data_IF_273411764851
#
_entry.id   IF_273411764851
#
_cell.length_a   1.000
_cell.length_b   1.000
_cell.length_c   1.000
_cell.angle_alpha   90.00
_cell.angle_beta   90.00
_cell.angle_gamma   90.00
#
_symmetry.space_group_name_H-M   'P 1'
#
loop_
_entity.id
_entity.type
_entity.pdbx_description
1 polymer ?
#
# COMPACT_ATOMS: atom_id res chain seq x y z
N UNK A 1 -26.44 18.03 12.53
CA UNK A 1 -25.10 17.12 12.79
C UNK A 1 -25.06 17.26 11.05
N UNK A 2 -23.82 17.77 10.53
CA UNK A 2 -24.00 17.25 9.07
C UNK A 2 -22.17 17.81 9.05
N UNK A 3 -21.13 17.10 9.50
CA UNK A 3 -19.67 17.26 9.57
C UNK A 3 -19.66 15.80 8.27
N UNK A 4 -19.18 16.88 7.01
CA UNK A 4 -18.53 15.96 6.29
C UNK A 4 -17.56 16.89 5.38
N UNK A 5 -17.23 17.71 6.10
CA UNK A 5 -15.67 18.14 5.63
C UNK A 5 -14.75 17.55 4.52
N UNK A 6 -14.93 17.79 3.23
CA UNK A 6 -14.24 17.52 1.90
C UNK A 6 -13.33 17.50 1.88
N UNK A 7 -12.11 16.93 2.76
CA UNK A 7 -11.17 16.37 2.69
C UNK A 7 -10.42 14.95 2.22
N UNK A 8 -11.39 15.12 0.75
CA UNK A 8 -10.75 14.95 -1.06
C UNK A 8 -9.40 13.69 -0.97
N UNK A 9 -9.61 12.56 -0.04
CA UNK A 9 -8.65 11.35 -1.03
C UNK A 9 -9.72 10.50 -1.48
N UNK A 10 -8.88 9.99 -2.62
CA UNK A 10 -9.44 8.41 -3.04
C UNK A 10 -9.18 7.68 -2.44
N UNK A 11 -10.42 7.06 -1.77
CA UNK A 11 -10.17 5.80 -1.00
C UNK A 11 -9.41 4.63 -2.02
N UNK A 12 -8.17 3.67 -1.35
CA UNK A 12 -7.80 3.17 -2.20
C UNK A 12 -8.25 1.24 -1.68
N UNK A 13 -8.42 1.36 -0.33
CA UNK A 13 -8.82 0.51 0.29
C UNK A 13 -9.57 0.77 1.78
N UNK A 14 -10.36 -0.27 2.62
CA UNK A 14 -11.05 0.50 3.46
C UNK A 14 -10.34 0.84 4.63
N UNK A 15 -9.63 2.13 5.00
CA UNK A 15 -8.94 2.73 6.00
C UNK A 15 -7.85 3.31 5.06
N UNK A 16 -7.36 2.75 3.92
CA UNK A 16 -6.27 3.87 3.35
C UNK A 16 -6.74 4.60 2.42
N UNK A 17 -6.28 6.09 2.53
CA UNK A 17 -6.37 7.16 1.53
C UNK A 17 -5.96 7.59 0.68
N UNK A 18 -6.06 8.32 -0.63
CA UNK A 18 -4.97 8.94 -0.98
C UNK A 18 -5.34 10.12 -1.67
N UNK A 19 -4.66 11.11 -1.24
CA UNK A 19 -4.97 12.57 -2.01
C UNK A 19 -4.47 13.16 -2.67
N UNK A 20 -5.08 13.83 -3.40
CA UNK A 20 -4.93 14.31 -5.37
C UNK A 20 -3.37 14.90 -5.23
N UNK A 21 -2.81 15.34 -3.90
CA UNK A 21 -1.29 15.65 -3.97
C UNK A 21 -0.45 14.42 -3.97
N UNK A 22 -0.84 13.05 -4.32
CA UNK A 22 0.07 11.91 -3.29
C UNK A 22 0.07 11.54 -2.25
N UNK A 23 -0.62 12.72 -1.37
CA UNK A 23 -0.55 12.28 0.12
C UNK A 23 -1.35 10.75 0.49
N UNK A 24 -0.32 9.50 0.92
CA UNK A 24 -1.24 8.70 1.29
C UNK A 24 -1.59 8.66 3.09
N UNK A 25 -2.71 8.98 3.46
CA UNK A 25 -3.30 8.67 4.52
C UNK A 25 -3.91 7.26 5.37
N UNK A 26 -3.31 6.75 6.35
CA UNK A 26 -3.55 5.05 6.51
C UNK A 26 -4.62 5.17 8.01
N UNK A 27 -5.70 4.46 7.94
CA UNK A 27 -5.69 4.54 9.76
C UNK A 27 -5.31 4.05 10.48
N UNK A 28 -5.08 3.90 11.26
CA UNK A 28 -3.81 3.26 12.63
C UNK A 28 -4.42 1.72 12.71
N UNK A 29 -5.32 1.17 12.15
CA UNK A 29 -6.20 -0.09 12.46
C UNK A 29 -5.28 -0.77 11.69
N UNK A 30 -4.78 -0.33 10.12
CA UNK A 30 -4.29 -0.71 9.02
C UNK A 30 -3.07 -0.83 9.51
N UNK A 31 -2.08 -0.44 10.03
CA UNK A 31 -0.63 -0.13 10.59
C UNK A 31 0.10 -2.06 11.10
N UNK A 32 -0.92 -2.53 11.53
CA UNK A 32 -0.68 -4.03 11.75
C UNK A 32 -1.02 -4.71 10.46
N UNK A 33 -1.84 -4.66 9.80
CA UNK A 33 -1.98 -5.48 8.46
C UNK A 33 -1.33 -5.14 7.69
N UNK A 34 -0.55 -3.66 7.57
CA UNK A 34 0.58 -3.53 6.12
C UNK A 34 1.63 -3.70 7.10
N UNK A 35 2.20 -3.83 8.34
CA UNK A 35 3.16 -4.03 8.58
C UNK A 35 3.50 -6.03 8.46
N UNK A 36 2.46 -6.29 8.68
CA UNK A 36 2.49 -8.28 8.65
C UNK A 36 2.44 -8.47 6.84
N UNK A 37 1.98 -7.50 6.26
CA UNK A 37 2.00 -7.75 4.83
C UNK A 37 3.31 -7.20 4.10
N UNK A 38 4.01 -6.07 4.66
CA UNK A 38 5.90 -6.07 4.42
C UNK A 38 6.22 -7.11 4.93
N UNK A 39 6.35 -7.48 6.10
CA UNK A 39 6.98 -8.95 6.22
C UNK A 39 7.06 -9.98 5.52
N UNK A 40 5.72 -10.20 5.26
CA UNK A 40 4.92 -11.43 4.42
C UNK A 40 5.79 -10.98 2.63
N UNK A 41 6.10 -9.80 2.55
CA UNK A 41 6.57 -9.40 1.53
C UNK A 41 8.34 -9.21 1.18
N UNK A 42 9.00 -9.34 2.13
CA UNK A 42 10.26 -9.39 2.60
C UNK A 42 10.45 -11.00 2.40
N UNK A 43 9.70 -11.95 3.14
CA UNK A 43 10.16 -13.21 2.77
C UNK A 43 9.82 -13.44 1.13
N UNK A 44 8.83 -12.85 0.67
CA UNK A 44 8.71 -13.59 -0.78
C UNK A 44 9.42 -12.72 -2.05
N UNK A 45 10.10 -11.56 -1.44
CA UNK A 45 10.97 -10.53 -2.61
C UNK A 45 12.39 -10.37 -2.33
N UNK A 46 12.64 -11.34 -0.41
CA UNK A 46 14.11 -10.84 -0.22
C UNK A 46 14.79 -9.83 -0.15
N UNK A 47 13.77 -8.56 -0.25
CA UNK A 47 13.99 -7.56 -0.23
C UNK A 47 13.34 -6.68 1.24
N UNK A 48 14.38 -5.81 1.41
CA UNK A 48 14.24 -4.91 2.91
C UNK A 48 12.60 -4.02 2.62
N UNK A 49 11.38 -4.99 2.51
CA UNK A 49 10.52 -4.31 2.61
C UNK A 49 9.38 -3.28 3.79
N UNK A 50 9.45 -1.97 3.64
CA UNK A 50 8.92 -1.50 4.37
C UNK A 50 7.39 -0.99 3.90
N UNK A 51 6.77 -0.60 5.13
CA UNK A 51 5.53 -0.21 5.22
C UNK A 51 4.87 1.05 3.79
N UNK A 52 5.94 1.77 3.62
CA UNK A 52 6.50 2.27 2.30
C UNK A 52 6.18 2.01 1.11
N UNK A 53 7.03 0.87 0.97
CA UNK A 53 6.82 0.03 0.15
C UNK A 53 5.83 -0.84 -0.53
N UNK A 54 5.37 -1.01 0.75
CA UNK A 54 3.87 -2.13 0.99
C UNK A 54 3.13 -0.97 0.37
N UNK A 55 2.45 0.10 0.81
CA UNK A 55 1.53 1.20 0.31
C UNK A 55 1.53 1.65 -0.90
N UNK A 56 2.97 2.06 -1.43
CA UNK A 56 2.99 2.18 -2.41
C UNK A 56 2.79 1.23 -3.54
N UNK A 57 3.33 -0.51 -3.51
CA UNK A 57 2.84 -1.36 -4.07
C UNK A 57 0.84 -1.81 -4.29
N UNK A 58 0.23 -1.39 -2.71
CA UNK A 58 -1.23 -1.46 -2.97
C UNK A 58 -1.72 -0.21 -4.00
N UNK A 59 -1.15 1.10 -3.81
CA UNK A 59 -1.69 1.96 -4.78
C UNK A 59 -1.25 1.52 -6.28
N UNK A 60 -0.11 0.98 -6.50
CA UNK A 60 0.15 0.36 -8.12
C UNK A 60 -0.90 -0.45 -8.47
N UNK A 61 -1.23 -1.37 -7.67
CA UNK A 61 -2.09 -2.73 -7.72
C UNK A 61 -3.72 -2.24 -7.73
N UNK A 62 -3.91 -1.35 -6.99
CA UNK A 62 -5.39 -0.94 -6.82
C UNK A 62 -5.38 -0.04 -8.46
N UNK A 63 -4.30 0.58 -8.76
CA UNK A 63 -4.28 1.19 -10.29
C UNK A 63 -4.47 0.89 -11.21
N UNK A 64 -3.91 -0.57 -10.80
CA UNK A 64 -4.42 -1.84 -12.41
C UNK A 64 -5.51 -2.57 -11.80
N UNK A 65 -5.72 -2.51 -10.66
CA UNK A 65 -7.27 -3.09 -10.72
C UNK A 65 -7.30 -4.49 -9.78
N UNK A 66 -6.06 -5.08 -9.77
CA UNK A 66 -5.27 -5.96 -9.20
C UNK A 66 -5.75 -6.34 -7.98
N UNK A 67 -6.40 -5.39 -7.10
CA UNK A 67 -7.06 -5.61 -5.78
C UNK A 67 -8.27 -4.68 -5.74
N UNK A 68 -8.78 -5.21 -4.73
CA UNK A 68 -10.40 -4.74 -4.91
C UNK A 68 -10.37 -3.33 -4.10
N UNK A 69 -11.04 -2.31 -4.31
CA UNK A 69 -11.14 -1.58 -3.62
C UNK A 69 -12.21 -1.58 -2.20
N UNK A 70 -12.98 -2.25 -2.45
CA UNK A 70 -14.43 -2.71 -1.33
C UNK A 70 -13.92 -3.53 -0.64
N UNK A 71 -12.77 -4.36 -0.87
CA UNK A 71 -12.24 -5.76 0.11
C UNK A 71 -11.26 -4.87 1.30
N UNK A 72 -11.40 -5.19 2.32
CA UNK A 72 -10.37 -5.14 3.05
C UNK A 72 -9.27 -5.54 3.29
N UNK A 73 -7.79 -5.01 3.07
CA UNK A 73 -6.71 -5.59 3.09
C UNK A 73 -6.28 -6.59 4.09
N UNK A 74 -5.96 -8.02 3.52
CA UNK A 74 -5.42 -9.05 4.55
C UNK A 74 -4.05 -9.69 4.27
N UNK A 75 -3.24 -9.90 5.25
CA UNK A 75 -2.01 -10.35 4.78
C UNK A 75 -1.78 -11.60 4.69
N UNK A 76 -2.96 -12.64 4.87
CA UNK A 76 -3.14 -13.58 4.40
C UNK A 76 -3.27 -14.34 3.10
N UNK A 77 -4.01 -13.62 2.32
CA UNK A 77 -4.46 -13.47 1.16
C UNK A 77 -3.27 -13.39 -0.19
N UNK A 78 -2.89 -14.74 -0.48
CA UNK A 78 -2.01 -15.34 -1.64
C UNK A 78 -1.68 -14.87 -2.53
N UNK A 79 -2.83 -14.16 -3.23
CA UNK A 79 -3.36 -13.06 -4.59
C UNK A 79 -3.17 -11.84 -4.30
N UNK A 80 -3.05 -11.29 -3.21
CA UNK A 80 -2.76 -10.12 -3.14
C UNK A 80 -1.40 -9.94 -3.03
N UNK A 81 -0.69 -11.03 -2.01
CA UNK A 81 0.66 -11.14 -1.85
C UNK A 81 1.82 -10.98 -2.91
N UNK A 82 1.35 -11.90 -3.72
CA UNK A 82 1.59 -12.46 -5.12
C UNK A 82 2.03 -11.35 -6.09
N UNK A 83 0.52 -10.74 -6.20
CA UNK A 83 0.32 -9.24 -6.84
C UNK A 83 1.37 -8.27 -6.21
N UNK A 84 1.19 -7.91 -4.63
CA UNK A 84 2.21 -6.56 -4.43
C UNK A 84 3.53 -6.94 -4.59
N UNK A 85 3.89 -8.89 -4.48
CA UNK A 85 5.50 -8.95 -4.41
C UNK A 85 6.08 -8.56 -5.74
N UNK A 86 5.15 -8.35 -7.03
CA UNK A 86 6.22 -8.07 -7.99
C UNK A 86 6.05 -6.77 -8.31
N UNK A 87 5.02 -5.79 -7.29
CA UNK A 87 4.90 -4.38 -7.67
C UNK A 87 6.32 -3.83 -6.52
N UNK A 88 6.07 -4.49 -5.15
CA UNK A 88 7.69 -4.22 -4.70
C UNK A 88 8.93 -4.43 -5.29
N UNK A 89 9.09 -5.41 -6.41
CA UNK A 89 10.47 -5.92 -7.50
C UNK A 89 10.32 -5.13 -8.35
N UNK A 90 9.42 -4.18 -8.87
CA UNK A 90 9.10 -3.06 -9.85
C UNK A 90 9.99 -1.41 -8.90
N UNK A 91 9.24 -1.04 -7.89
CA UNK A 91 9.45 -0.37 -6.93
C UNK A 91 10.86 -0.25 -6.67
N UNK A 92 12.07 -1.02 -6.10
CA UNK A 92 13.00 -1.61 -6.07
C UNK A 92 13.86 -1.14 -6.97
N UNK A 93 13.00 -1.71 -8.10
CA UNK A 93 14.30 -1.35 -9.46
C UNK A 93 14.52 -0.43 -10.05
N UNK A 94 13.42 0.25 -9.73
CA UNK A 94 13.38 1.94 -10.29
C UNK A 94 13.58 2.75 -9.15
N UNK A 95 13.55 2.61 -7.97
CA UNK A 95 13.91 3.91 -7.28
C UNK A 95 14.92 3.39 -5.93
N UNK A 96 15.42 2.02 -5.96
CA UNK A 96 15.87 1.16 -4.81
C UNK A 96 15.43 1.30 -3.47
N UNK A 97 16.23 0.89 -2.44
CA UNK A 97 15.59 0.79 -1.55
C UNK A 97 15.30 2.13 -0.43
N UNK A 98 15.22 3.32 -0.94
CA UNK A 98 15.26 4.57 -0.78
C UNK A 98 13.87 4.81 -0.92
N UNK A 99 12.88 4.48 -0.62
CA UNK A 99 11.56 4.95 -1.49
C UNK A 99 11.29 5.89 -0.23
N UNK A 100 10.86 7.48 -0.31
CA UNK A 100 10.50 8.11 0.34
C UNK A 100 11.67 9.11 0.73
N UNK A 101 13.44 8.74 0.46
CA UNK A 101 14.60 9.46 0.54
C UNK A 101 14.38 10.61 0.15
N UNK A 102 13.51 11.66 -0.08
CA UNK A 102 14.05 13.17 -0.64
C UNK A 102 14.96 13.77 -0.21
N UNK A 103 16.10 14.10 -1.44
CA UNK A 103 17.50 14.20 -1.33
C UNK A 103 17.26 16.10 -0.82
#
# INVERSE_FOLDING_TARGET
MNQAEETGGRQIVPGFFLSASGQATIEPALHGVLFDLALALEEATDLPVDVQHTAAAIIMASNQGEIDFASPLRSDDPDVNLALARHVRRLFARYGPGLGSDD
#
